data_IF_137137558105
#
_entry.id   IF_137137558105
#
_cell.length_a   1.000
_cell.length_b   1.000
_cell.length_c   1.000
_cell.angle_alpha   90.00
_cell.angle_beta   90.00
_cell.angle_gamma   90.00
#
_symmetry.space_group_name_H-M   'P 1'
#
loop_
_entity.id
_entity.type
_entity.pdbx_description
1 polymer ?
#
# COMPACT_ATOMS: atom_id res chain seq x y z
N UNK A 1 54.62 17.63 33.21
CA UNK A 1 53.76 16.83 33.43
C UNK A 1 52.79 17.28 31.86
N UNK A 2 52.85 16.21 31.30
CA UNK A 2 51.53 16.78 29.75
C UNK A 2 50.28 15.89 30.30
N UNK A 3 49.68 17.18 29.83
CA UNK A 3 48.29 17.22 29.73
C UNK A 3 47.51 15.94 28.44
N UNK A 4 46.96 15.01 29.08
CA UNK A 4 46.24 13.96 28.43
C UNK A 4 45.40 14.63 27.65
N UNK A 5 45.36 15.43 26.51
CA UNK A 5 44.15 15.52 25.72
C UNK A 5 43.17 14.60 24.95
N UNK A 6 42.21 13.70 26.23
CA UNK A 6 40.98 12.87 25.69
C UNK A 6 40.21 13.96 24.32
N UNK A 7 41.03 13.34 23.28
CA UNK A 7 40.44 13.55 21.99
C UNK A 7 39.08 12.32 22.16
N UNK A 8 38.19 12.56 22.05
CA UNK A 8 36.59 12.16 21.67
C UNK A 8 36.64 11.45 20.18
N UNK A 9 37.23 10.87 19.80
CA UNK A 9 36.73 10.25 18.48
C UNK A 9 35.06 10.79 18.06
N UNK A 10 35.93 12.04 17.34
CA UNK A 10 34.17 11.75 16.58
C UNK A 10 33.91 11.39 16.01
N UNK A 11 32.58 10.48 16.38
CA UNK A 11 31.81 9.65 15.26
C UNK A 11 31.47 10.77 14.40
N UNK A 12 32.10 10.76 13.27
CA UNK A 12 31.67 11.27 11.94
C UNK A 12 30.18 10.22 11.96
N UNK A 13 29.44 11.35 12.15
CA UNK A 13 27.55 11.00 11.86
C UNK A 13 27.84 10.36 10.52
N UNK A 14 28.18 9.14 9.72
CA UNK A 14 27.55 8.89 9.37
C UNK A 14 26.52 9.79 8.82
N UNK A 15 26.07 10.39 7.39
CA UNK A 15 24.61 11.22 6.99
C UNK A 15 23.79 10.17 7.47
N UNK A 16 23.02 10.06 8.49
CA UNK A 16 22.01 9.48 8.55
C UNK A 16 20.92 9.50 7.03
N UNK A 17 21.58 8.82 6.47
CA UNK A 17 20.18 8.94 5.29
C UNK A 17 19.55 9.93 5.06
N UNK A 18 20.07 10.75 4.32
CA UNK A 18 19.82 12.05 3.78
C UNK A 18 18.81 11.76 2.24
N UNK A 19 18.68 10.55 1.72
CA UNK A 19 18.23 9.67 0.95
C UNK A 19 16.76 9.84 1.11
N UNK A 20 15.49 10.29 1.32
CA UNK A 20 14.11 9.82 1.01
C UNK A 20 13.51 10.31 2.71
N UNK A 21 13.55 11.51 3.23
CA UNK A 21 12.16 11.88 3.52
C UNK A 21 10.84 12.03 2.97
N UNK A 22 11.12 13.08 1.92
CA UNK A 22 10.23 13.36 0.97
C UNK A 22 9.48 12.23 0.07
N UNK A 23 10.14 11.11 -0.64
CA UNK A 23 9.52 10.31 -0.89
C UNK A 23 9.29 8.77 -0.12
N UNK A 24 9.52 8.56 1.11
CA UNK A 24 9.47 8.05 1.83
C UNK A 24 7.61 8.14 2.82
N UNK A 25 8.02 9.18 3.00
CA UNK A 25 6.77 10.19 3.20
C UNK A 25 5.65 9.74 2.01
N UNK A 26 5.70 10.17 0.96
CA UNK A 26 4.81 9.97 -0.18
C UNK A 26 4.37 8.71 -0.20
N UNK A 27 5.46 7.53 -0.24
CA UNK A 27 5.11 6.25 -0.28
C UNK A 27 4.12 5.66 0.42
N UNK A 28 4.59 6.26 1.73
CA UNK A 28 3.66 5.80 3.02
C UNK A 28 2.42 6.30 3.14
N UNK A 29 2.14 8.22 2.63
CA UNK A 29 0.98 8.24 2.26
C UNK A 29 0.15 7.39 1.69
N UNK A 30 0.76 6.98 0.32
CA UNK A 30 0.31 5.97 -0.85
C UNK A 30 -0.61 4.68 -0.12
N UNK A 31 0.46 4.67 1.00
CA UNK A 31 -0.25 2.82 1.23
C UNK A 31 -1.41 3.29 2.68
N UNK A 32 -1.18 4.49 3.07
CA UNK A 32 -2.17 4.43 3.96
C UNK A 32 -3.49 5.00 3.25
N UNK A 33 -3.50 5.61 1.80
CA UNK A 33 -4.42 5.54 1.47
C UNK A 33 -5.23 4.25 0.93
N UNK A 34 -4.25 3.08 0.30
CA UNK A 34 -5.03 2.13 -0.26
C UNK A 34 -4.98 1.69 0.71
N UNK A 35 -4.67 1.40 2.19
CA UNK A 35 -5.44 0.66 3.32
C UNK A 35 -6.69 0.77 3.59
N UNK A 36 -6.80 2.46 3.70
CA UNK A 36 -8.26 3.09 3.40
C UNK A 36 -9.25 2.65 2.48
N UNK A 37 -8.87 2.79 1.67
CA UNK A 37 -9.62 1.85 0.37
C UNK A 37 -9.98 1.04 0.33
N UNK A 38 -9.36 -0.06 0.73
CA UNK A 38 -9.37 -1.30 1.45
C UNK A 38 -10.21 -1.37 2.07
N UNK A 39 -10.60 -0.59 3.03
CA UNK A 39 -11.20 -0.82 4.48
C UNK A 39 -12.62 0.20 4.09
N UNK A 40 -13.17 0.55 2.96
CA UNK A 40 -13.79 1.26 2.60
C UNK A 40 -14.43 0.16 1.84
N UNK A 41 -14.33 -0.21 0.87
CA UNK A 41 -14.75 -1.08 -0.01
C UNK A 41 -15.06 -2.57 0.83
N UNK A 42 -14.28 -2.76 1.80
CA UNK A 42 -14.64 -4.08 2.45
C UNK A 42 -16.02 -3.66 3.23
N UNK A 43 -15.85 -2.06 3.69
CA UNK A 43 -17.21 -2.07 4.67
C UNK A 43 -18.39 -1.63 3.74
N UNK A 44 -18.32 -1.07 2.65
CA UNK A 44 -19.36 -1.47 1.51
C UNK A 44 -19.70 -2.60 1.50
N UNK A 45 -18.69 -4.16 0.74
CA UNK A 45 -19.19 -5.13 0.77
C UNK A 45 -19.64 -5.79 1.44
N UNK A 46 -19.58 -5.90 2.79
CA UNK A 46 -20.45 -6.44 4.00
C UNK A 46 -21.17 -5.94 4.42
N UNK A 47 -21.89 -4.77 4.11
CA UNK A 47 -23.46 -4.40 4.03
C UNK A 47 -24.19 -4.41 3.32
N UNK A 48 -23.82 -4.04 2.27
CA UNK A 48 -24.64 -3.77 0.78
C UNK A 48 -25.80 -4.51 0.52
N UNK A 49 -25.94 -6.12 1.43
CA UNK A 49 -27.04 -7.04 1.31
C UNK A 49 -27.91 -6.35 2.28
N UNK A 50 -27.65 -6.06 3.53
CA UNK A 50 -28.16 -5.62 4.57
C UNK A 50 -28.89 -3.80 4.98
N UNK A 51 -27.82 -2.79 4.10
CA UNK A 51 -28.46 -1.74 4.42
C UNK A 51 -29.55 -1.10 3.27
N UNK A 52 -30.28 -0.05 3.89
CA UNK A 52 -30.94 0.35 3.04
C UNK A 52 -30.33 1.02 1.45
N UNK A 53 -31.24 1.57 0.96
CA UNK A 53 -30.32 1.70 -1.02
C UNK A 53 -29.42 2.70 -0.57
N UNK A 54 -30.17 3.83 0.10
CA UNK A 54 -29.87 5.26 -0.12
C UNK A 54 -28.48 5.45 0.97
N UNK A 55 -28.13 4.85 2.20
CA UNK A 55 -26.94 3.76 3.07
C UNK A 55 -26.12 3.41 2.43
N UNK A 56 -26.34 2.43 1.24
CA UNK A 56 -25.47 1.63 0.50
C UNK A 56 -24.73 2.34 -0.40
N UNK A 57 -25.55 3.69 -1.21
CA UNK A 57 -24.96 4.44 -2.37
C UNK A 57 -24.26 5.00 -1.40
N UNK A 58 -24.43 5.72 -0.22
CA UNK A 58 -22.88 7.06 0.51
C UNK A 58 -22.03 5.98 0.66
N UNK A 59 -22.12 4.42 0.84
CA UNK A 59 -21.15 3.70 1.33
C UNK A 59 -20.29 3.31 0.08
N UNK A 60 -20.60 3.38 -1.16
CA UNK A 60 -20.45 2.80 -2.54
C UNK A 60 -19.80 4.39 -3.17
N UNK A 61 -20.48 5.54 -2.83
CA UNK A 61 -19.79 6.80 -3.09
C UNK A 61 -18.31 6.77 -1.88
N UNK A 62 -18.22 6.67 -1.29
CA UNK A 62 -17.03 6.37 0.11
C UNK A 62 -15.85 5.55 -0.78
N UNK A 63 -16.22 4.27 -0.89
CA UNK A 63 -14.86 3.83 -0.73
C UNK A 63 -14.69 3.91 -2.74
N UNK A 64 -15.94 4.31 -3.76
CA UNK A 64 -15.41 4.82 -5.13
C UNK A 64 -14.23 5.99 -4.58
N UNK A 65 -14.21 6.92 -3.74
CA UNK A 65 -13.18 8.01 -3.85
C UNK A 65 -12.00 8.13 -3.32
N UNK A 66 -12.32 6.67 -1.85
CA UNK A 66 -10.92 6.18 -1.44
C UNK A 66 -10.41 5.45 -2.62
N UNK A 67 -10.64 4.83 -3.20
CA UNK A 67 -9.87 4.47 -4.51
C UNK A 67 -9.49 5.26 -5.64
N UNK A 68 -10.12 6.66 -5.63
CA UNK A 68 -9.86 7.23 -6.48
C UNK A 68 -8.57 8.16 -5.72
N UNK A 69 -8.35 8.29 -4.38
CA UNK A 69 -7.43 9.45 -4.30
C UNK A 69 -5.89 8.64 -3.82
N UNK A 70 -6.14 7.22 -3.64
CA UNK A 70 -5.13 6.21 -3.83
C UNK A 70 -4.43 5.58 -4.83
N UNK A 71 -5.85 5.94 -6.30
CA UNK A 71 -4.67 5.54 -7.50
C UNK A 71 -3.84 6.82 -7.76
N UNK A 72 -4.82 8.04 -7.64
CA UNK A 72 -3.86 9.21 -7.95
C UNK A 72 -2.67 9.83 -7.28
N UNK A 73 -2.61 8.94 -6.15
CA UNK A 73 -1.53 9.12 -5.06
C UNK A 73 0.02 8.15 -5.63
N UNK A 74 -0.37 6.85 -5.86
CA UNK A 74 0.15 6.36 -6.78
C UNK A 74 0.87 6.66 -7.65
N UNK A 75 -0.36 7.56 -8.34
CA UNK A 75 0.67 7.93 -10.16
C UNK A 75 1.12 8.81 -9.68
N UNK A 76 1.19 9.87 -8.57
CA UNK A 76 2.07 10.95 -8.17
C UNK A 76 3.20 10.05 -7.53
N UNK A 77 3.03 9.35 -7.13
CA UNK A 77 4.73 8.28 -6.51
C UNK A 77 5.56 7.92 -7.71
N UNK A 78 4.77 7.25 -8.69
CA UNK A 78 5.18 7.03 -9.83
C UNK A 78 6.22 7.37 -10.50
N UNK A 79 5.50 8.89 -10.82
CA UNK A 79 5.70 9.66 -11.77
C UNK A 79 6.43 10.75 -11.54
N UNK A 80 6.87 10.73 -9.82
CA UNK A 80 7.81 11.84 -9.14
C UNK A 80 9.39 11.89 -9.67
N UNK A 81 9.47 12.43 -9.74
CA UNK A 81 11.13 12.70 -10.35
C UNK A 81 12.02 12.40 -9.16
N UNK A 82 13.20 11.94 -9.17
CA UNK A 82 14.27 11.58 -7.88
C UNK A 82 13.60 11.10 -6.91
N UNK A 83 12.68 10.23 -7.21
CA UNK A 83 12.63 9.03 -6.34
C UNK A 83 12.58 7.68 -6.57
N UNK A 84 13.48 6.79 -5.82
CA UNK A 84 13.65 5.76 -5.36
C UNK A 84 13.41 4.49 -6.89
N UNK A 85 14.14 4.32 -7.84
CA UNK A 85 13.37 3.16 -9.11
C UNK A 85 12.27 2.19 -8.34
N UNK A 86 12.80 1.37 -7.15
CA UNK A 86 11.82 0.42 -6.38
C UNK A 86 10.90 0.40 -6.12
N UNK A 87 10.88 2.00 -5.65
CA UNK A 87 9.57 2.92 -4.74
C UNK A 87 8.66 3.09 -6.14
N UNK A 88 9.05 3.61 -7.11
CA UNK A 88 8.44 3.93 -8.22
C UNK A 88 7.51 2.67 -9.08
N UNK A 89 8.51 1.43 -9.22
CA UNK A 89 8.38 0.23 -9.65
C UNK A 89 7.08 -0.53 -8.60
N UNK A 90 7.24 -0.25 -7.05
CA UNK A 90 5.65 -0.69 -6.54
C UNK A 90 4.66 -0.20 -6.23
N UNK A 91 4.93 1.26 -6.84
CA UNK A 91 3.93 2.14 -6.84
C UNK A 91 3.30 1.26 -8.04
N UNK A 92 3.73 1.23 -9.08
CA UNK A 92 3.40 0.94 -10.62
C UNK A 92 2.57 -0.22 -10.38
N UNK A 93 3.32 -1.63 -9.27
CA UNK A 93 2.44 -2.94 -9.28
C UNK A 93 1.28 -2.36 -8.38
N UNK A 94 1.41 -1.62 -7.32
CA UNK A 94 -0.29 -1.20 -6.93
C UNK A 94 -1.21 -0.49 -7.63
N UNK A 95 -0.73 0.17 -8.81
CA UNK A 95 -1.62 0.60 -9.67
C UNK A 95 -2.39 -0.59 -10.25
N UNK A 96 -1.56 -1.65 -10.66
CA UNK A 96 -2.39 -2.90 -11.41
C UNK A 96 -3.50 -3.58 -10.55
N UNK A 97 -3.02 -3.13 -9.44
CA UNK A 97 -4.09 -3.82 -8.17
C UNK A 97 -5.04 -3.24 -7.55
N UNK A 98 -5.72 -1.94 -8.64
CA UNK A 98 -6.63 -1.06 -7.90
C UNK A 98 -8.07 -1.99 -8.91
N UNK A 99 -9.15 -1.80 -8.26
CA UNK A 99 -10.68 -2.25 -9.37
C UNK A 99 -10.73 -1.31 -10.41
N UNK A 100 -10.24 -0.31 -10.95
CA UNK A 100 -10.49 0.28 -12.46
C UNK A 100 -9.49 -1.06 -13.42
N UNK A 101 -8.57 -1.81 -13.06
CA UNK A 101 -7.84 -2.73 -13.69
C UNK A 101 -8.32 -4.03 -13.95
N UNK A 102 -9.61 -4.40 -12.88
CA UNK A 102 -10.23 -5.90 -12.60
C UNK A 102 -9.16 -6.61 -12.29
N UNK A 103 -8.55 -7.18 -10.94
CA UNK A 103 -7.50 -7.17 -10.06
C UNK A 103 -8.38 -8.47 -10.19
N UNK A 104 -7.66 -10.00 -10.30
CA UNK A 104 -7.75 -11.22 -9.83
C UNK A 104 -6.79 -11.37 -8.47
N UNK A 105 -7.49 -12.76 -7.56
CA UNK A 105 -6.64 -13.36 -6.34
C UNK A 105 -5.31 -13.75 -7.34
N UNK A 106 -5.23 -14.56 -8.21
CA UNK A 106 -4.28 -14.86 -8.62
C UNK A 106 -2.98 -13.73 -8.83
N UNK A 107 -3.61 -12.35 -10.01
CA UNK A 107 -2.99 -11.39 -10.17
C UNK A 107 -1.96 -10.60 -8.64
N UNK A 108 -3.40 -10.22 -8.01
CA UNK A 108 -2.96 -9.84 -6.11
C UNK A 108 -1.77 -10.72 -5.88
N UNK A 109 -1.82 -11.68 -5.74
CA UNK A 109 -0.69 -12.49 -5.51
C UNK A 109 0.76 -13.12 -5.61
N UNK A 110 0.52 -12.53 -7.34
CA UNK A 110 1.65 -12.06 -8.31
C UNK A 110 2.16 -10.97 -7.53
N UNK A 111 1.74 -9.83 -8.03
CA UNK A 111 1.77 -8.68 -8.05
C UNK A 111 2.66 -8.34 -6.10
N UNK A 112 2.16 -9.00 -5.06
CA UNK A 112 2.39 -9.25 -3.78
C UNK A 112 4.22 -10.14 -3.76
N UNK A 113 4.12 -11.16 -4.32
CA UNK A 113 5.67 -11.29 -4.48
C UNK A 113 6.87 -10.70 -5.15
N UNK A 114 6.35 -10.05 -6.27
CA UNK A 114 7.07 -9.36 -6.57
C UNK A 114 7.27 -8.16 -6.05
N UNK A 115 6.51 -7.32 -4.96
CA UNK A 115 7.01 -6.71 -4.69
C UNK A 115 7.64 -6.71 -2.92
N UNK A 116 7.76 -7.87 -2.27
CA UNK A 116 8.14 -8.91 -1.70
C UNK A 116 9.66 -9.15 -2.06
N UNK A 117 9.82 -9.65 -3.30
CA UNK A 117 11.28 -9.95 -4.01
C UNK A 117 12.22 -8.47 -3.76
N UNK A 118 11.78 -7.45 -4.23
CA UNK A 118 12.29 -6.06 -4.14
C UNK A 118 12.82 -5.62 -2.77
N UNK A 119 11.27 -6.30 -1.61
CA UNK A 119 11.88 -5.54 0.02
C UNK A 119 13.26 -6.39 0.34
N UNK A 120 13.37 -7.88 0.04
CA UNK A 120 14.18 -8.92 0.28
C UNK A 120 15.71 -8.02 0.01
N UNK A 121 15.44 -7.85 -1.24
CA UNK A 121 17.46 -7.05 -1.57
C UNK A 121 17.74 -5.59 -1.39
N UNK A 122 16.41 -4.97 -0.38
CA UNK A 122 16.78 -3.46 0.33
C UNK A 122 17.03 -4.10 1.86
N UNK A 123 16.85 -5.39 2.74
CA UNK A 123 16.54 -5.52 3.77
C UNK A 123 17.70 -5.13 4.50
N UNK A 124 18.88 -5.87 4.30
CA UNK A 124 20.59 -5.26 4.63
C UNK A 124 21.28 -3.42 4.56
N UNK A 125 20.80 -3.16 3.63
CA UNK A 125 21.56 -1.89 2.68
C UNK A 125 20.14 -0.95 3.08
N UNK A 126 18.64 -1.27 2.85
CA UNK A 126 18.15 0.11 3.09
C UNK A 126 16.74 -0.61 3.75
N UNK A 127 16.87 -0.45 5.26
CA UNK A 127 15.63 -1.36 5.96
C UNK A 127 14.70 -0.47 6.00
N UNK A 128 14.89 1.07 5.98
CA UNK A 128 13.56 1.80 5.82
C UNK A 128 12.26 1.31 4.73
N UNK A 129 13.39 1.81 3.66
CA UNK A 129 12.45 1.25 2.55
C UNK A 129 11.81 -0.35 2.10
N UNK A 130 12.98 -1.02 2.70
CA UNK A 130 12.08 -3.13 3.09
C UNK A 130 11.31 -2.83 3.45
N UNK A 131 11.03 -2.03 4.58
CA UNK A 131 9.69 -2.14 5.65
C UNK A 131 8.58 -1.36 4.89
N UNK A 132 8.51 -0.87 4.35
CA UNK A 132 7.32 -0.31 2.94
C UNK A 132 7.35 -1.13 2.06
N UNK A 133 7.89 -1.52 1.61
CA UNK A 133 7.64 -2.69 0.70
C UNK A 133 6.98 -3.85 0.74
N UNK A 134 7.52 -4.12 2.00
CA UNK A 134 7.38 -5.53 2.87
C UNK A 134 5.76 -5.15 2.95
N UNK A 135 5.01 -3.57 3.40
CA UNK A 135 3.81 -3.55 3.91
C UNK A 135 3.37 -3.51 2.55
N UNK A 136 3.52 -2.77 1.42
CA UNK A 136 3.13 -2.57 0.16
C UNK A 136 2.81 -4.21 -0.20
N UNK A 137 3.52 -5.30 -0.24
CA UNK A 137 3.15 -6.76 -0.53
C UNK A 137 2.22 -7.33 0.59
N UNK A 138 2.15 -6.87 1.86
CA UNK A 138 1.15 -7.04 2.67
C UNK A 138 -0.39 -6.58 2.62
N UNK A 139 -0.46 -5.26 1.84
CA UNK A 139 -1.54 -4.89 1.61
C UNK A 139 -2.39 -5.54 0.31
N UNK A 140 -1.56 -5.94 -0.88
CA UNK A 140 -1.50 -6.76 -1.78
C UNK A 140 -2.57 -8.50 -1.49
N UNK A 141 -1.69 -8.68 -0.19
CA UNK A 141 -1.93 -9.86 0.12
C UNK A 141 -3.72 -9.87 0.98
N UNK A 142 -4.15 -8.82 1.21
CA UNK A 142 -5.01 -8.46 2.51
C UNK A 142 -5.90 -8.08 0.71
N UNK A 143 -5.60 -7.09 -0.17
CA UNK A 143 -6.37 -6.81 -1.05
C UNK A 143 -7.26 -8.51 -1.70
N UNK A 144 -6.48 -9.67 -2.06
CA UNK A 144 -6.26 -10.84 -2.66
C UNK A 144 -7.28 -11.80 -1.51
N UNK A 145 -7.14 -11.45 -0.21
CA UNK A 145 -8.26 -12.24 0.82
C UNK A 145 -9.34 -11.71 1.27
N UNK A 146 -9.67 -10.60 0.93
CA UNK A 146 -10.77 -9.62 0.69
C UNK A 146 -11.39 -10.35 -0.71
N UNK A 147 -11.08 -10.29 -1.66
CA UNK A 147 -11.93 -10.55 -2.50
C UNK A 147 -12.21 -12.11 -2.57
N UNK A 148 -11.39 -13.10 -1.93
CA UNK A 148 -11.66 -14.14 -1.76
C UNK A 148 -13.03 -14.77 -1.03
N UNK A 149 -13.11 -13.78 0.47
CA UNK A 149 -14.27 -13.46 1.68
C UNK A 149 -15.60 -13.20 0.65
N UNK A 150 -15.35 -11.77 0.25
CA UNK A 150 -16.38 -11.24 -0.74
C UNK A 150 -16.69 -12.29 -1.39
N UNK A 151 -16.74 -12.87 -2.28
CA UNK A 151 -17.06 -13.70 -3.22
C UNK A 151 -17.66 -14.94 -2.63
N UNK A 152 -17.15 -15.63 -1.30
CA UNK A 152 -18.10 -16.40 -0.15
C UNK A 152 -18.98 -16.13 0.01
N UNK A 153 -19.26 -15.34 0.47
CA UNK A 153 -20.48 -14.00 0.55
C UNK A 153 -21.90 -14.79 -0.56
N UNK A 154 -22.90 -15.39 -0.20
CA UNK A 154 -23.98 -15.44 -0.75
C UNK A 154 -24.38 -14.34 -1.14
N UNK A 155 -24.84 -13.66 -2.70
CA UNK A 155 -26.18 -13.09 -2.82
C UNK A 155 -26.87 -13.51 -2.48
N UNK A 156 -27.79 -12.76 -1.91
CA UNK A 156 -28.85 -13.48 -0.74
C UNK A 156 -29.75 -14.08 -2.22
N UNK A 157 -29.87 -15.65 -1.66
CA UNK A 157 -30.86 -15.95 -2.09
C UNK A 157 -32.64 -15.30 -2.53
N UNK A 158 -32.31 -15.08 -3.70
CA UNK A 158 -33.98 -14.54 -3.78
C UNK A 158 -34.67 -15.85 -3.85
N UNK A 159 -34.47 -16.55 -3.35
CA UNK A 159 -35.66 -17.24 -3.39
C UNK A 159 -37.32 -16.70 -3.40
N UNK A 160 -37.57 -16.18 -4.20
CA UNK A 160 -39.28 -16.33 -4.20
C UNK A 160 -39.77 -17.83 -3.79
N UNK A 161 -40.58 -17.36 -2.87
CA UNK A 161 -41.70 -18.22 -1.94
C UNK A 161 -42.89 -17.21 -1.84
#
# INVERSE_FOLDING_TARGET
>A
MAKDQFITPNPKAEPANSLLCGVALQFRHALDLYFTALQADWHYCAVRLKAAPAATAVLAHAAASAWANCTQSLYELRDMSGAHPDTRSAAGYLLHSVPEQAPTESSLDRLGRQVLQIAREHRKTQPGLSALLEEASTLLIVHSANMVVISMHPRGTDRLS
#
